data_IF_089448957084
#
_entry.id   IF_089448957084
#
_cell.length_a   1.000
_cell.length_b   1.000
_cell.length_c   1.000
_cell.angle_alpha   90.00
_cell.angle_beta   90.00
_cell.angle_gamma   90.00
#
_symmetry.space_group_name_H-M   'P 1'
#
loop_
_entity.id
_entity.type
_entity.pdbx_description
1 polymer ?
#
# COMPACT_ATOMS: atom_id res chain seq x y z
N UNK A 1 12.76 3.28 -18.75
CA UNK A 1 13.20 2.68 -17.51
C UNK A 1 11.99 1.49 -17.39
N UNK A 2 12.47 0.34 -16.51
CA UNK A 2 11.47 -0.91 -16.57
C UNK A 2 11.18 -0.60 -15.11
N UNK A 3 9.56 -1.06 -14.95
CA UNK A 3 9.68 -0.86 -13.65
C UNK A 3 10.08 -1.91 -12.70
N UNK A 4 10.02 -1.81 -11.32
CA UNK A 4 10.69 -2.68 -10.43
C UNK A 4 9.67 -3.74 -10.57
N UNK A 5 8.72 -3.36 -10.27
CA UNK A 5 7.29 -4.19 -9.74
C UNK A 5 6.21 -3.84 -10.97
N UNK A 6 5.67 -4.83 -11.45
CA UNK A 6 4.20 -4.75 -12.49
C UNK A 6 3.29 -5.93 -12.22
N UNK A 7 2.56 -5.66 -12.26
CA UNK A 7 0.97 -6.33 -11.58
C UNK A 7 -0.27 -6.18 -13.16
N UNK A 8 -0.93 -7.19 -13.26
CA UNK A 8 -1.76 -6.67 -14.02
C UNK A 8 -2.67 -7.96 -14.49
N UNK A 9 -4.09 -7.17 -14.31
CA UNK A 9 -5.35 -8.01 -14.03
C UNK A 9 -5.26 -9.12 -12.92
N UNK A 10 -4.65 -8.65 -11.59
CA UNK A 10 -4.68 -9.18 -10.46
C UNK A 10 -5.79 -9.42 -9.72
N UNK A 11 -6.36 -10.80 -9.60
CA UNK A 11 -7.62 -10.98 -8.63
C UNK A 11 -7.71 -11.31 -7.90
N UNK A 12 -8.30 -11.65 -6.98
CA UNK A 12 -8.60 -12.35 -5.58
C UNK A 12 -9.95 -12.67 -5.48
N UNK A 13 -10.06 -14.22 -5.14
CA UNK A 13 -11.50 -14.49 -4.88
C UNK A 13 -11.75 -15.28 -4.04
N UNK A 14 -12.43 -14.99 -3.23
CA UNK A 14 -12.89 -16.31 -1.95
C UNK A 14 -14.08 -16.96 -2.37
N UNK A 15 -14.37 -18.16 -2.18
CA UNK A 15 -15.23 -18.92 -2.55
C UNK A 15 -16.11 -18.46 -3.62
N UNK A 16 -15.64 -18.07 -4.96
CA UNK A 16 -16.42 -17.63 -6.03
C UNK A 16 -16.28 -16.11 -5.81
N UNK A 17 -16.40 -15.73 -5.14
CA UNK A 17 -16.61 -13.58 -4.65
C UNK A 17 -15.40 -12.81 -4.90
N UNK A 18 -15.21 -12.02 -5.81
CA UNK A 18 -14.28 -11.50 -6.10
C UNK A 18 -13.63 -9.95 -4.29
N UNK A 19 -12.62 -10.35 -4.28
CA UNK A 19 -11.79 -9.68 -3.02
C UNK A 19 -11.37 -8.52 -3.70
N UNK A 20 -10.44 -8.38 -4.55
CA UNK A 20 -9.91 -7.91 -5.61
C UNK A 20 -10.29 -8.25 -7.53
N UNK A 21 -10.44 -7.05 -8.08
CA UNK A 21 -10.95 -7.67 -9.61
C UNK A 21 -10.08 -6.67 -10.29
N UNK A 22 -9.08 -7.39 -11.41
CA UNK A 22 -8.54 -6.79 -12.51
C UNK A 22 -7.61 -5.77 -12.08
N UNK A 23 -6.73 -5.73 -11.11
CA UNK A 23 -5.62 -4.55 -10.57
C UNK A 23 -4.70 -4.47 -11.28
N UNK A 24 -4.18 -3.38 -11.69
CA UNK A 24 -3.12 -3.11 -12.63
C UNK A 24 -2.21 -2.31 -11.72
N UNK A 25 -0.95 -2.08 -11.75
CA UNK A 25 -0.41 -1.46 -10.66
C UNK A 25 1.30 -1.53 -11.32
N UNK A 26 1.78 -0.58 -11.30
CA UNK A 26 3.38 -0.78 -11.43
C UNK A 26 4.03 0.29 -10.54
N UNK A 27 5.50 -0.05 -10.28
CA UNK A 27 5.90 0.66 -9.34
C UNK A 27 7.47 0.66 -9.63
N UNK A 28 7.98 1.93 -10.00
CA UNK A 28 8.99 2.25 -10.22
C UNK A 28 10.35 2.18 -9.85
N UNK A 29 11.64 1.41 -9.96
CA UNK A 29 12.46 1.91 -8.91
C UNK A 29 13.05 3.26 -7.82
N UNK A 30 13.02 2.89 -7.14
CA UNK A 30 13.13 4.35 -5.88
C UNK A 30 11.61 5.33 -5.78
N UNK A 31 10.38 4.65 -6.49
CA UNK A 31 9.28 5.57 -6.47
C UNK A 31 8.50 5.21 -5.06
N UNK A 32 7.55 6.20 -4.36
CA UNK A 32 6.81 6.19 -3.68
C UNK A 32 5.42 6.44 -4.35
N UNK A 33 4.61 5.00 -4.32
CA UNK A 33 3.31 4.92 -4.42
C UNK A 33 2.20 4.64 -2.96
N UNK A 34 1.51 5.81 -3.25
CA UNK A 34 0.06 5.41 -2.32
C UNK A 34 -0.74 4.89 -2.69
N UNK A 35 -1.00 4.04 -2.24
CA UNK A 35 -2.70 3.31 -2.38
C UNK A 35 -3.40 3.26 -1.45
N UNK A 36 -4.59 3.74 -1.84
CA UNK A 36 -5.41 4.78 -0.74
C UNK A 36 -7.30 4.14 -1.26
N UNK A 37 -7.75 3.90 0.14
CA UNK A 37 -9.59 4.09 -0.06
C UNK A 37 -9.98 3.49 1.53
N UNK A 38 -11.40 3.21 1.39
CA UNK A 38 -11.86 3.13 2.23
C UNK A 38 -11.30 1.80 3.07
N UNK A 39 -11.84 1.29 4.07
CA UNK A 39 -11.62 0.17 4.96
C UNK A 39 -12.07 -1.33 3.84
N UNK A 40 -11.88 -2.44 3.40
CA UNK A 40 -12.31 -3.50 3.23
C UNK A 40 -12.44 -2.48 1.43
N UNK A 41 -11.36 -1.90 0.87
CA UNK A 41 -11.09 -1.82 -0.19
C UNK A 41 -10.80 -2.84 -1.53
N UNK A 42 -9.71 -3.51 -0.96
CA UNK A 42 -8.90 -4.66 -0.70
C UNK A 42 -7.51 -4.51 -0.83
N UNK A 43 -7.11 -2.97 -0.89
CA UNK A 43 -5.89 -2.90 -0.85
C UNK A 43 -4.75 -3.64 -0.20
N UNK A 44 -4.91 -4.33 1.24
CA UNK A 44 -4.06 -5.45 1.75
C UNK A 44 -4.19 -6.82 0.88
N UNK A 45 -5.07 -7.45 0.87
CA UNK A 45 -5.36 -8.26 -0.10
C UNK A 45 -4.58 -8.20 -1.54
N UNK A 46 -4.51 -7.53 -2.32
CA UNK A 46 -3.51 -7.06 -3.40
C UNK A 46 -1.79 -7.60 -2.87
N UNK A 47 -1.93 -6.79 -1.57
CA UNK A 47 -0.08 -6.92 -1.46
C UNK A 47 -0.13 -7.96 -0.50
N UNK A 48 -1.11 -8.85 -0.09
CA UNK A 48 -1.01 -10.15 0.37
C UNK A 48 -0.69 -11.46 -0.77
N UNK A 49 -1.24 -11.01 -1.88
CA UNK A 49 -1.50 -12.11 -3.23
C UNK A 49 0.02 -11.84 -3.41
N UNK A 50 0.22 -10.38 -3.43
CA UNK A 50 1.96 -10.35 -4.46
C UNK A 50 2.90 -11.30 -3.40
N UNK A 51 2.47 -11.20 -2.03
CA UNK A 51 3.45 -11.82 -0.98
C UNK A 51 3.29 -13.37 -1.07
N UNK A 52 2.35 -13.37 -1.86
CA UNK A 52 1.68 -15.37 -1.68
C UNK A 52 1.04 -15.33 -0.07
N UNK A 53 1.02 -14.81 0.40
CA UNK A 53 -0.01 -14.96 2.08
C UNK A 53 -1.42 -14.74 1.65
N UNK A 54 -2.23 -15.31 0.75
CA UNK A 54 -3.52 -15.62 0.73
C UNK A 54 -3.69 -16.93 0.75
N UNK A 55 -4.21 -17.03 2.31
CA UNK A 55 -4.35 -18.71 2.52
C UNK A 55 -5.83 -18.98 1.58
N UNK A 56 -5.68 -20.23 1.86
CA UNK A 56 -7.53 -21.06 1.41
C UNK A 56 -8.51 -20.59 2.23
N UNK A 57 -9.94 -20.29 1.40
CA UNK A 57 -9.99 -20.56 0.11
C UNK A 57 -9.68 -20.13 -1.09
N UNK A 58 -8.92 -19.20 -0.66
CA UNK A 58 -8.33 -17.70 -1.78
C UNK A 58 -7.88 -17.86 -2.53
N UNK A 59 -8.25 -17.27 -4.00
CA UNK A 59 -7.36 -18.05 -5.51
C UNK A 59 -6.99 -16.96 -6.32
N UNK A 60 -5.73 -16.74 -6.23
CA UNK A 60 -4.61 -15.78 -7.09
C UNK A 60 -4.99 -15.81 -8.18
N UNK A 61 -5.18 -14.78 -9.22
CA UNK A 61 -5.08 -14.96 -10.75
C UNK A 61 -4.22 -13.54 -10.85
N UNK A 62 -3.95 -13.57 -12.40
CA UNK A 62 -3.13 -12.48 -12.46
C UNK A 62 -2.48 -12.83 -13.75
N UNK A 63 -2.13 -12.11 -15.11
CA UNK A 63 -2.28 -12.00 -16.50
C UNK A 63 -0.73 -12.03 -16.27
N UNK A 64 0.36 -11.06 -15.67
CA UNK A 64 1.35 -10.49 -15.11
C UNK A 64 1.74 -10.71 -13.67
N UNK A 65 2.88 -10.83 -12.99
CA UNK A 65 3.21 -10.24 -11.77
C UNK A 65 5.14 -10.53 -11.87
N UNK A 66 5.11 -9.49 -12.18
CA UNK A 66 7.04 -9.70 -12.69
C UNK A 66 7.63 -8.58 -11.21
N UNK A 67 8.54 -9.07 -10.71
CA UNK A 67 9.37 -8.12 -9.81
C UNK A 67 10.71 -8.08 -10.06
N UNK A 68 11.67 -6.91 -10.74
CA UNK A 68 12.98 -6.63 -11.27
C UNK A 68 13.60 -7.85 -12.23
N UNK A 69 12.14 -7.53 -13.21
CA UNK A 69 12.23 -8.40 -14.71
C UNK A 69 12.05 -10.09 -14.49
N UNK A 70 12.09 -10.39 -12.78
CA UNK A 70 11.24 -12.01 -12.64
C UNK A 70 9.55 -11.76 -12.68
N UNK A 71 9.55 -13.31 -13.28
CA UNK A 71 8.10 -13.59 -13.72
C UNK A 71 7.69 -13.91 -12.46
N UNK A 72 6.48 -13.82 -11.81
CA UNK A 72 6.51 -14.44 -10.07
C UNK A 72 5.66 -15.37 -10.16
N UNK A 73 4.65 -15.35 -11.23
CA UNK A 73 4.04 -16.48 -11.26
C UNK A 73 4.58 -17.37 -12.11
N UNK A 74 5.46 -17.59 -12.15
CA UNK A 74 6.58 -19.05 -13.08
C UNK A 74 7.34 -19.44 -12.94
N UNK A 75 7.96 -18.82 -11.23
CA UNK A 75 8.86 -18.66 -10.16
C UNK A 75 8.65 -19.96 -9.64
N UNK A 76 9.53 -20.61 -9.54
CA UNK A 76 9.38 -22.05 -8.21
C UNK A 76 9.41 -21.16 -6.96
N UNK A 77 8.44 -22.22 -6.18
CA UNK A 77 8.50 -21.76 -4.53
C UNK A 77 9.93 -21.64 -4.30
N UNK A 78 10.93 -22.12 -4.48
CA UNK A 78 12.37 -21.93 -4.02
C UNK A 78 12.99 -20.45 -3.93
N UNK A 79 12.27 -20.01 -5.91
CA UNK A 79 12.87 -18.68 -6.12
C UNK A 79 11.84 -17.68 -5.44
N UNK A 80 10.85 -17.86 -5.29
CA UNK A 80 10.04 -16.51 -5.04
C UNK A 80 10.46 -16.55 -3.02
N UNK A 81 10.89 -17.85 -2.11
CA UNK A 81 11.17 -17.77 -0.92
C UNK A 81 12.40 -17.03 -1.15
N UNK A 82 13.47 -17.09 -2.02
CA UNK A 82 14.29 -16.22 -2.56
C UNK A 82 14.13 -14.77 -2.26
N UNK A 83 13.67 -14.04 -2.74
CA UNK A 83 13.08 -12.40 -2.79
C UNK A 83 11.85 -12.19 -2.05
N UNK A 84 10.52 -13.13 -1.66
CA UNK A 84 9.66 -12.43 -0.75
C UNK A 84 10.42 -12.73 0.84
N UNK A 85 10.61 -11.71 1.50
CA UNK A 85 10.91 -11.31 2.80
C UNK A 85 12.48 -10.93 2.53
N UNK A 86 13.02 -10.92 1.66
CA UNK A 86 14.17 -10.56 0.96
C UNK A 86 13.91 -8.49 0.16
N UNK A 87 13.99 -8.97 -0.82
CA UNK A 87 14.13 -8.32 -2.05
C UNK A 87 12.41 -7.39 -1.93
N UNK A 88 11.70 -7.82 -1.81
CA UNK A 88 9.84 -7.43 -1.58
C UNK A 88 10.20 -7.55 0.17
N UNK A 89 9.68 -6.80 1.07
CA UNK A 89 9.13 -6.97 2.61
C UNK A 89 8.08 -6.10 2.74
N UNK A 90 7.10 -6.71 3.34
CA UNK A 90 6.05 -6.12 3.97
C UNK A 90 6.22 -5.82 5.33
N UNK A 91 5.72 -4.71 5.96
CA UNK A 91 5.36 -3.97 6.91
C UNK A 91 3.78 -4.10 7.69
N UNK A 92 3.32 -5.01 8.02
CA UNK A 92 1.72 -5.18 8.45
C UNK A 92 1.22 -3.78 9.29
N UNK A 93 -0.45 -4.11 9.43
CA UNK A 93 -0.74 -3.31 10.04
C UNK A 93 -0.85 -3.18 11.67
N UNK A 94 -0.79 -4.20 11.88
CA UNK A 94 -0.72 -4.65 13.41
C UNK A 94 0.81 -5.64 13.81
N UNK A 95 1.68 -4.31 14.21
CA UNK A 95 2.79 -5.05 14.92
C UNK A 95 2.44 -5.86 16.12
N UNK A 96 1.92 -6.02 16.71
CA UNK A 96 1.72 -6.74 18.30
C UNK A 96 1.08 -8.38 17.36
N UNK A 97 0.26 -8.42 16.62
CA UNK A 97 0.11 -9.53 16.08
C UNK A 97 0.83 -10.34 15.09
N UNK A 98 1.82 -9.21 14.62
CA UNK A 98 2.74 -9.97 13.64
C UNK A 98 4.08 -10.17 14.07
N UNK A 99 4.50 -9.48 15.48
CA UNK A 99 5.27 -9.68 16.23
C UNK A 99 5.30 -11.51 16.89
N UNK A 100 5.80 -12.91 17.24
CA UNK A 100 5.84 -13.77 17.89
C UNK A 100 5.84 -13.18 19.17
N UNK A 101 4.41 -13.44 20.35
CA UNK A 101 4.93 -12.89 21.86
C UNK A 101 5.72 -14.21 22.64
N UNK A 102 6.31 -15.33 21.77
CA UNK A 102 7.32 -16.40 22.58
C UNK A 102 8.44 -16.61 22.55
N UNK A 103 8.81 -15.05 21.68
CA UNK A 103 10.38 -14.81 20.90
C UNK A 103 10.25 -13.37 21.70
N UNK A 104 11.94 -13.37 21.51
CA UNK A 104 12.38 -11.98 22.30
C UNK A 104 12.58 -11.47 20.82
N UNK A 105 12.56 -9.68 20.93
CA UNK A 105 12.77 -8.96 19.60
C UNK A 105 13.51 -8.87 18.77
N UNK A 106 15.30 -9.28 19.73
CA UNK A 106 16.42 -9.90 18.91
C UNK A 106 16.46 -11.14 17.92
N UNK A 107 15.52 -12.00 18.90
CA UNK A 107 15.35 -13.23 18.12
C UNK A 107 14.35 -13.51 17.10
N UNK A 108 13.98 -12.87 16.86
CA UNK A 108 12.98 -12.08 15.42
C UNK A 108 13.94 -11.68 14.17
N UNK A 109 14.71 -10.71 15.25
CA UNK A 109 15.35 -9.97 13.68
C UNK A 109 16.95 -10.67 13.47
N UNK A 110 17.31 -11.49 14.17
CA UNK A 110 18.41 -12.23 14.10
C UNK A 110 17.82 -13.19 13.26
N UNK A 111 16.58 -14.19 13.43
CA UNK A 111 16.30 -14.96 12.36
C UNK A 111 16.11 -14.91 11.39
N UNK A 112 15.84 -13.34 10.65
CA UNK A 112 15.74 -12.96 9.53
C UNK A 112 16.91 -12.88 8.67
N UNK A 113 17.91 -12.18 9.41
CA UNK A 113 18.64 -12.12 9.09
C UNK A 113 20.41 -13.39 8.83
N UNK A 114 20.07 -14.75 9.67
CA UNK A 114 19.95 -15.59 9.53
C UNK A 114 19.54 -16.69 8.36
N UNK A 115 18.16 -16.01 7.98
CA UNK A 115 17.85 -16.99 6.89
C UNK A 115 18.41 -15.99 5.42
N UNK A 116 18.06 -15.35 5.46
CA UNK A 116 18.48 -14.55 4.49
C UNK A 116 19.52 -13.98 3.80
N UNK A 117 20.35 -13.69 4.35
CA UNK A 117 21.49 -12.94 4.48
C UNK A 117 22.84 -14.02 5.36
N UNK A 118 22.63 -15.04 5.29
CA UNK A 118 23.34 -16.39 5.95
C UNK A 118 24.33 -15.38 6.98
N UNK A 119 23.97 -14.91 8.30
CA UNK A 119 24.45 -13.87 9.05
C UNK A 119 24.66 -15.07 10.27
N UNK A 120 26.12 -15.28 11.47
CA UNK A 120 26.13 -16.21 12.29
C UNK A 120 27.17 -15.19 13.21
N UNK A 121 26.88 -15.92 14.73
CA UNK A 121 28.24 -15.05 15.74
C UNK A 121 27.84 -13.75 15.93
N UNK A 122 28.98 -13.32 15.97
CA UNK A 122 28.34 -11.98 16.43
C UNK A 122 28.74 -10.76 15.68
N UNK A 123 28.90 -11.42 14.24
CA UNK A 123 28.27 -10.30 13.00
C UNK A 123 26.92 -10.51 12.79
N UNK A 124 26.38 -11.72 13.29
CA UNK A 124 24.58 -11.64 13.51
C UNK A 124 23.88 -10.60 14.65
N UNK A 125 24.59 -10.91 16.04
CA UNK A 125 24.80 -10.17 17.08
C UNK A 125 24.52 -8.60 16.73
N UNK A 126 25.30 -8.20 15.98
CA UNK A 126 26.26 -6.43 15.69
C UNK A 126 24.97 -6.23 15.13
N UNK A 127 24.61 -6.99 13.79
CA UNK A 127 24.30 -6.66 12.43
C UNK A 127 22.23 -6.61 13.09
N UNK A 128 21.78 -7.06 14.19
CA UNK A 128 20.56 -7.01 15.02
C UNK A 128 20.90 -5.88 15.84
N UNK A 129 21.80 -5.55 16.65
CA UNK A 129 21.50 -4.40 17.60
C UNK A 129 21.62 -2.66 16.56
N UNK A 130 22.45 -2.89 15.44
CA UNK A 130 22.61 -1.37 14.40
C UNK A 130 21.49 -1.51 13.85
N UNK A 131 20.19 -2.69 13.35
CA UNK A 131 18.88 -2.41 13.06
C UNK A 131 17.88 -1.54 14.39
N UNK A 132 18.22 -2.48 15.38
CA UNK A 132 17.63 -1.21 16.47
C UNK A 132 17.59 -0.18 17.04
N UNK A 133 18.92 0.29 17.07
CA UNK A 133 19.18 1.78 16.56
C UNK A 133 18.69 2.49 15.26
N UNK A 134 18.75 2.16 14.26
CA UNK A 134 18.63 2.80 13.29
C UNK A 134 17.28 2.78 13.08
N UNK A 135 16.47 2.36 13.72
CA UNK A 135 14.84 2.49 13.80
C UNK A 135 14.66 2.99 15.23
N UNK A 136 15.54 3.81 15.95
CA UNK A 136 15.01 4.59 16.63
C UNK A 136 15.11 3.66 18.33
N UNK A 137 14.99 2.87 18.41
CA UNK A 137 14.97 1.82 20.03
C UNK A 137 16.06 2.43 20.90
N UNK A 138 15.47 2.96 22.08
CA UNK A 138 16.22 3.79 22.56
C UNK A 138 17.04 2.41 23.75
N UNK A 139 18.28 2.48 23.81
CA UNK A 139 18.88 1.52 24.95
C UNK A 139 18.70 0.02 24.43
N UNK A 140 18.72 -0.18 22.80
CA UNK A 140 19.11 -1.37 22.12
C UNK A 140 19.46 -2.44 22.87
N UNK A 141 20.91 -2.27 23.36
CA UNK A 141 21.34 -3.26 23.69
C UNK A 141 20.69 -3.85 24.94
N UNK A 142 20.07 -3.45 25.49
CA UNK A 142 19.32 -3.93 27.09
C UNK A 142 17.73 -4.47 26.12
N UNK A 143 17.43 -4.12 25.23
CA UNK A 143 15.58 -3.98 24.51
C UNK A 143 16.06 -5.20 23.65
N UNK A 144 17.16 -5.71 23.01
CA UNK A 144 17.24 -6.52 22.75
C UNK A 144 16.46 -7.95 22.58
N UNK A 145 16.62 -8.18 23.89
CA UNK A 145 16.53 -9.69 24.82
C UNK A 145 14.80 -9.32 25.23
N UNK A 146 14.34 -8.23 25.26
CA UNK A 146 12.55 -7.95 25.95
C UNK A 146 12.02 -8.54 24.79
N UNK A 147 10.92 -9.07 25.30
CA UNK A 147 9.49 -9.52 24.59
C UNK A 147 8.74 -8.54 23.91
N UNK A 148 7.66 -8.57 22.55
CA UNK A 148 6.74 -7.59 22.31
C UNK A 148 5.87 -6.94 23.32
N UNK A 149 5.56 -8.13 23.99
CA UNK A 149 4.63 -7.56 25.12
C UNK A 149 5.08 -7.02 26.14
N UNK A 150 6.41 -6.52 26.11
CA UNK A 150 7.35 -5.51 27.18
C UNK A 150 7.50 -4.23 26.59
N UNK A 151 7.05 -3.77 25.37
CA UNK A 151 7.48 -2.37 24.26
C UNK A 151 6.24 -1.98 24.30
N UNK A 152 6.04 -0.88 24.03
CA UNK A 152 4.91 -0.13 23.74
C UNK A 152 4.94 -0.11 21.77
N UNK A 153 3.03 0.07 21.44
CA UNK A 153 3.34 -0.26 20.31
C UNK A 153 3.60 0.60 19.15
N UNK A 154 4.53 1.63 20.20
CA UNK A 154 5.15 2.30 18.54
C UNK A 154 6.85 1.71 18.58
N UNK A 155 7.28 1.28 19.77
CA UNK A 155 8.38 0.12 19.58
C UNK A 155 7.96 -0.94 19.16
N UNK A 156 7.21 -1.73 19.08
CA UNK A 156 7.04 -3.19 18.51
C UNK A 156 6.68 -2.41 16.76
N UNK A 157 6.15 -1.23 16.46
CA UNK A 157 6.06 -1.02 15.21
C UNK A 157 7.11 -0.67 14.57
N UNK A 158 8.28 -0.18 15.29
CA UNK A 158 9.54 0.26 15.05
C UNK A 158 10.70 -1.32 14.47
N UNK A 159 9.93 -2.48 16.15
CA UNK A 159 10.87 -3.64 15.47
C UNK A 159 10.59 -4.26 14.43
N UNK A 160 9.51 -4.09 13.88
CA UNK A 160 8.74 -5.12 12.45
C UNK A 160 9.33 -3.94 11.30
N UNK A 161 9.40 -2.88 11.58
CA UNK A 161 10.29 -1.82 10.76
C UNK A 161 11.45 -2.74 10.12
N UNK A 162 12.33 -2.58 11.30
CA UNK A 162 13.81 -2.99 11.48
C UNK A 162 13.93 -4.56 10.84
N UNK A 163 12.89 -5.71 10.79
CA UNK A 163 13.15 -6.76 10.66
C UNK A 163 12.56 -6.88 9.35
N UNK A 164 11.77 -5.83 8.74
CA UNK A 164 11.31 -5.35 6.99
C UNK A 164 12.51 -4.97 6.35
N UNK A 165 13.29 -4.24 6.81
CA UNK A 165 14.19 -3.37 6.11
C UNK A 165 15.30 -4.15 6.47
N UNK A 166 15.69 -5.48 7.15
CA UNK A 166 17.08 -6.02 7.83
C UNK A 166 17.95 -6.47 6.43
N UNK A 167 17.34 -6.82 5.44
CA UNK A 167 18.24 -7.32 4.04
C UNK A 167 17.85 -6.67 2.53
N UNK A 168 17.84 -4.78 3.38
CA UNK A 168 18.25 -3.92 2.09
C UNK A 168 16.91 -4.29 1.47
N UNK A 169 15.53 -4.34 1.54
CA UNK A 169 14.87 -4.45 0.19
C UNK A 169 14.70 -3.63 -0.84
N UNK A 170 14.60 -4.27 -2.10
CA UNK A 170 14.23 -3.19 -3.38
C UNK A 170 12.87 -2.91 -3.56
N UNK A 171 11.67 -2.64 -2.73
CA UNK A 171 10.35 -2.91 -2.39
C UNK A 171 10.16 -2.93 -1.06
N UNK A 172 10.25 -1.51 -0.35
CA UNK A 172 8.61 -1.90 1.35
C UNK A 172 7.08 -2.18 0.36
N UNK A 173 6.49 -2.60 1.37
CA UNK A 173 5.43 -2.57 1.34
C UNK A 173 4.93 -2.08 2.84
N UNK A 174 3.91 -1.17 3.26
CA UNK A 174 3.98 -0.66 4.24
C UNK A 174 2.36 -0.08 4.32
N UNK A 175 2.07 -1.65 4.91
CA UNK A 175 0.23 -1.39 4.98
C UNK A 175 -0.16 -1.17 6.61
N UNK A 176 -0.84 0.19 6.20
CA UNK A 176 -1.82 1.10 7.34
C UNK A 176 -0.51 1.28 8.84
N UNK A 177 0.95 1.68 8.08
CA UNK A 177 2.17 1.49 9.18
C UNK A 177 1.47 2.08 10.45
N UNK A 178 1.09 3.18 10.54
CA UNK A 178 0.55 4.22 11.91
C UNK A 178 -0.69 3.82 12.47
N UNK A 179 -2.04 2.55 12.04
CA UNK A 179 -2.98 2.62 12.62
C UNK A 179 -2.68 2.26 13.96
N UNK A 180 -3.66 2.65 15.05
CA UNK A 180 -3.62 2.04 16.21
C UNK A 180 -2.54 3.32 17.14
N UNK A 181 -2.10 4.03 16.33
CA UNK A 181 -0.61 4.50 17.08
C UNK A 181 -1.26 6.49 17.73
N UNK A 182 -0.80 6.71 18.53
CA UNK A 182 -0.72 8.51 18.75
C UNK A 182 -0.41 9.24 17.77
N UNK A 183 -0.87 10.07 17.35
CA UNK A 183 -0.30 11.14 16.22
C UNK A 183 1.26 11.46 15.91
N UNK A 184 1.42 11.83 17.27
CA UNK A 184 3.15 12.32 17.36
C UNK A 184 3.97 10.58 17.32
N UNK A 185 3.63 9.52 17.52
CA UNK A 185 4.38 8.48 17.29
C UNK A 185 3.93 8.24 15.58
N UNK A 186 2.82 8.22 15.05
CA UNK A 186 2.31 8.08 13.15
C UNK A 186 3.12 9.21 12.36
N UNK A 187 3.40 10.07 13.32
CA UNK A 187 4.86 11.34 12.54
C UNK A 187 5.91 10.67 12.61
N UNK A 188 6.62 10.47 13.45
CA UNK A 188 7.91 9.26 13.49
C UNK A 188 7.96 8.06 12.34
N UNK A 189 6.50 7.30 12.83
CA UNK A 189 7.00 6.08 12.04
C UNK A 189 7.13 6.71 10.46
N UNK A 190 6.40 7.88 9.93
CA UNK A 190 6.12 8.05 8.28
C UNK A 190 7.88 8.40 8.24
N UNK A 191 8.34 9.23 9.25
CA UNK A 191 9.08 9.81 9.08
C UNK A 191 10.47 8.91 9.12
N UNK A 192 10.23 7.81 9.68
CA UNK A 192 11.56 6.80 9.51
C UNK A 192 11.39 6.07 8.21
N UNK A 193 10.03 5.86 8.05
CA UNK A 193 9.95 5.40 6.33
C UNK A 193 10.28 5.72 5.62
N UNK A 194 10.13 7.51 5.48
CA UNK A 194 10.58 7.97 4.25
C UNK A 194 11.93 8.65 4.61
N UNK A 195 12.56 8.75 5.26
CA UNK A 195 14.21 8.73 5.55
C UNK A 195 15.13 7.08 5.04
N UNK A 196 14.54 5.75 5.81
CA UNK A 196 14.89 4.87 4.93
C UNK A 196 14.85 4.39 3.40
N UNK A 197 13.99 4.79 3.20
CA UNK A 197 13.47 5.04 1.79
C UNK A 197 14.29 5.87 0.60
N UNK A 198 14.79 7.10 0.95
CA UNK A 198 15.66 7.65 0.57
C UNK A 198 17.05 7.19 0.85
N UNK A 199 17.47 6.97 1.81
CA UNK A 199 18.67 6.54 2.46
C UNK A 199 19.32 5.02 1.67
N UNK A 200 18.45 4.56 1.28
CA UNK A 200 18.64 2.56 0.43
C UNK A 200 18.32 3.31 -0.83
N UNK A 201 16.96 3.75 -1.15
CA UNK A 201 16.61 4.12 -2.80
C UNK A 201 15.86 2.70 -3.09
N UNK A 202 15.44 2.14 -1.89
CA UNK A 202 14.64 1.57 -2.20
C UNK A 202 12.72 1.94 -2.40
N UNK A 203 12.40 1.55 -3.37
CA UNK A 203 10.63 1.42 -3.87
C UNK A 203 9.90 1.05 -2.52
N UNK A 204 8.72 2.44 -2.16
CA UNK A 204 7.61 2.09 -1.82
C UNK A 204 6.49 2.15 -1.59
N UNK A 205 5.88 1.10 -1.24
CA UNK A 205 4.30 1.08 -1.49
C UNK A 205 3.76 1.21 -0.62
N UNK A 206 3.02 2.40 -0.04
CA UNK A 206 2.23 3.07 0.84
C UNK A 206 1.08 2.79 1.27
N UNK A 207 0.25 2.00 1.79
CA UNK A 207 -1.35 1.51 1.86
C UNK A 207 -1.57 2.24 3.05
N UNK A 208 -2.89 3.24 2.88
CA UNK A 208 -3.30 4.23 4.11
C UNK A 208 -4.97 4.84 3.58
N UNK A 209 -5.60 4.50 4.81
CA UNK A 209 -6.93 5.28 4.54
C UNK A 209 -6.86 7.01 4.70
N UNK A 210 -5.58 7.62 4.97
CA UNK A 210 -5.08 8.59 5.43
C UNK A 210 -4.56 9.53 3.84
N UNK A 211 -5.23 10.30 3.07
CA UNK A 211 -4.71 10.89 1.72
C UNK A 211 -3.88 11.98 2.18
N UNK A 212 -4.13 12.80 3.21
CA UNK A 212 -2.72 13.92 3.74
C UNK A 212 -1.46 13.62 4.13
N UNK A 213 -1.36 12.18 4.45
CA UNK A 213 -0.08 11.74 4.75
C UNK A 213 0.22 11.00 3.58
N UNK A 214 -0.19 10.39 2.53
CA UNK A 214 0.24 10.24 1.45
C UNK A 214 0.61 11.32 0.42
N UNK A 215 0.13 12.48 0.30
CA UNK A 215 0.10 13.76 -0.25
C UNK A 215 1.57 14.06 0.05
N UNK A 216 2.13 14.01 1.21
CA UNK A 216 3.41 14.66 2.03
C UNK A 216 4.24 13.69 1.33
N UNK A 217 4.44 11.94 0.48
CA UNK A 217 5.54 11.81 0.82
C UNK A 217 5.63 10.70 -0.98
N UNK A 218 4.28 10.04 -1.56
CA UNK A 218 3.97 9.51 -2.70
C UNK A 218 3.99 10.78 -3.94
N UNK A 219 4.99 10.16 -5.07
CA UNK A 219 5.01 10.70 -6.02
C UNK A 219 3.64 10.19 -7.38
N UNK A 220 3.09 9.39 -6.59
CA UNK A 220 1.99 8.55 -7.34
C UNK A 220 0.80 8.36 -6.19
N UNK A 221 -0.28 8.09 -6.84
CA UNK A 221 -1.64 7.70 -5.82
C UNK A 221 -2.72 6.53 -6.92
N UNK A 222 -2.86 5.25 -5.60
CA UNK A 222 -3.55 4.49 -6.67
C UNK A 222 -4.93 4.48 -5.59
N UNK A 223 -6.41 5.57 -6.44
CA UNK A 223 -7.49 4.63 -5.48
C UNK A 223 -8.21 3.71 -5.55
N UNK A 224 -8.53 2.92 -4.69
CA UNK A 224 -8.82 1.92 -4.96
C UNK A 224 -10.48 1.75 -4.33
N UNK A 225 -11.46 0.94 -4.34
CA UNK A 225 -13.09 0.97 -4.04
C UNK A 225 -13.54 -0.52 -4.79
N UNK A 226 -14.10 -0.81 -3.58
CA UNK A 226 -14.55 -2.35 -3.89
C UNK A 226 -13.81 -3.12 -4.54
N UNK A 227 -12.33 -3.12 -4.41
CA UNK A 227 -11.56 -4.48 -5.05
C UNK A 227 -10.81 -3.96 -5.95
N UNK A 228 -11.56 -2.78 -7.05
CA UNK A 228 -10.72 -2.16 -7.97
C UNK A 228 -9.78 -0.74 -7.84
N UNK A 229 -9.17 -0.57 -8.73
CA UNK A 229 -8.43 0.85 -8.92
C UNK A 229 -9.09 1.59 -9.92
N UNK A 230 -9.71 2.61 -9.09
CA UNK A 230 -10.80 3.21 -9.97
C UNK A 230 -9.90 4.97 -10.19
N UNK A 231 -9.29 5.27 -9.96
CA UNK A 231 -8.38 6.61 -10.23
C UNK A 231 -6.73 5.97 -10.03
N UNK A 232 -6.43 6.88 -10.94
CA UNK A 232 -4.70 6.80 -10.64
C UNK A 232 -4.44 8.19 -11.28
N UNK A 233 -3.40 8.51 -10.67
CA UNK A 233 -2.75 9.81 -10.85
C UNK A 233 -1.18 10.40 -10.11
N UNK A 234 -0.71 11.36 -10.33
CA UNK A 234 0.43 11.35 -9.90
C UNK A 234 -0.18 12.42 -8.65
N UNK A 235 0.84 13.29 -7.28
CA UNK A 235 1.06 13.93 -6.70
C UNK A 235 1.83 15.19 -7.34
N UNK A 236 0.87 16.35 -7.21
CA UNK A 236 0.13 16.75 -6.83
C UNK A 236 -1.36 16.86 -7.69
N UNK A 237 -1.55 16.30 -8.82
CA UNK A 237 -2.53 17.00 -9.60
C UNK A 237 -3.71 15.96 -9.21
N UNK A 238 -3.70 14.52 -8.14
CA UNK A 238 -5.10 13.48 -8.26
C UNK A 238 -5.57 14.25 -6.49
N UNK A 239 -4.77 15.17 -6.03
CA UNK A 239 -5.70 16.09 -5.10
C UNK A 239 -6.23 17.63 -5.33
N UNK A 240 -5.76 18.09 -6.59
CA UNK A 240 -5.83 19.45 -6.96
C UNK A 240 -7.13 19.09 -8.03
N UNK A 241 -7.28 18.10 -8.95
CA UNK A 241 -8.26 17.53 -10.03
C UNK A 241 -8.74 16.58 -9.74
N UNK A 242 -9.41 15.65 -8.70
CA UNK A 242 -9.55 14.22 -9.02
C UNK A 242 -10.63 14.34 -10.16
N UNK A 243 -10.49 12.93 -10.86
CA UNK A 243 -11.26 12.68 -12.24
C UNK A 243 -12.33 11.78 -11.93
N UNK A 244 -12.33 10.69 -10.47
CA UNK A 244 -13.49 10.05 -10.28
C UNK A 244 -14.08 10.59 -8.85
N UNK A 245 -15.44 10.55 -9.14
CA UNK A 245 -16.65 10.92 -7.66
C UNK A 245 -16.08 10.44 -6.50
N UNK A 246 -15.84 9.49 -6.50
CA UNK A 246 -15.41 8.52 -5.10
C UNK A 246 -13.89 9.53 -4.71
N UNK A 247 -12.91 9.74 -5.59
CA UNK A 247 -11.59 10.91 -4.58
C UNK A 247 -12.17 11.56 -4.43
N UNK A 248 -12.89 12.68 -5.49
CA UNK A 248 -13.65 13.96 -4.61
C UNK A 248 -14.26 13.53 -3.41
N UNK A 249 -14.93 12.45 -3.40
CA UNK A 249 -15.63 12.87 -2.24
C UNK A 249 -14.89 12.50 -0.68
N UNK A 250 -13.66 11.61 -1.22
CA UNK A 250 -12.41 10.84 0.16
C UNK A 250 -11.91 12.64 0.39
N UNK A 251 -11.22 13.46 -0.83
CA UNK A 251 -10.91 14.44 -0.58
C UNK A 251 -11.51 15.68 0.55
N UNK A 252 -12.84 15.49 0.09
CA UNK A 252 -14.03 16.29 1.05
C UNK A 252 -13.98 16.15 2.27
N UNK A 253 -13.91 14.24 2.49
CA UNK A 253 -13.92 14.08 4.06
C UNK A 253 -12.59 14.41 4.70
N UNK A 254 -11.32 15.08 4.19
CA UNK A 254 -10.44 15.46 4.70
C UNK A 254 -10.65 17.07 5.58
N UNK A 255 -10.38 17.02 6.76
CA UNK A 255 -10.34 17.88 7.56
C UNK A 255 -9.65 19.59 7.32
N UNK A 256 -8.20 19.49 6.74
CA UNK A 256 -7.54 20.34 6.15
C UNK A 256 -7.81 20.88 5.12
N UNK A 257 -8.74 20.12 4.20
CA UNK A 257 -9.27 20.90 3.13
C UNK A 257 -10.76 21.11 3.33
N UNK A 258 -11.17 21.55 4.38
CA UNK A 258 -12.60 21.61 5.00
C UNK A 258 -12.59 22.90 6.37
N UNK A 259 -11.11 23.56 6.31
CA UNK A 259 -10.59 24.45 7.03
C UNK A 259 -11.81 25.66 6.97
N UNK A 260 -12.73 25.42 8.23
CA UNK A 260 -14.09 26.13 8.47
C UNK A 260 -15.55 25.93 7.76
N UNK A 261 -15.53 24.67 7.72
CA UNK A 261 -16.65 24.09 7.73
C UNK A 261 -17.15 23.41 9.01
N UNK A 262 -18.38 23.93 9.51
CA UNK A 262 -19.06 23.61 10.50
C UNK A 262 -19.53 21.93 10.48
N UNK A 263 -19.27 21.50 8.98
CA UNK A 263 -19.33 20.09 9.13
C UNK A 263 -18.49 19.31 8.51
N UNK A 264 -17.89 17.92 8.75
CA UNK A 264 -16.83 17.52 7.37
C UNK A 264 -18.20 16.78 6.49
N UNK A 265 -17.85 16.72 5.19
CA UNK A 265 -18.68 16.34 4.42
C UNK A 265 -18.47 14.61 4.31
N UNK A 266 -19.45 13.70 5.07
CA UNK A 266 -19.56 12.07 5.30
C UNK A 266 -19.59 11.64 3.78
N UNK A 267 -19.21 10.81 3.51
CA UNK A 267 -19.42 9.77 2.04
C UNK A 267 -20.51 8.89 2.93
N UNK A 268 -22.02 8.87 2.87
CA UNK A 268 -23.23 8.46 2.91
C UNK A 268 -22.94 7.07 2.26
N UNK A 269 -23.30 6.07 3.09
CA UNK A 269 -23.55 4.80 2.63
C UNK A 269 -22.06 3.85 2.97
N UNK A 270 -21.79 2.56 2.85
CA UNK A 270 -20.70 2.01 3.04
C UNK A 270 -20.55 1.25 1.51
N UNK A 271 -18.89 0.88 1.54
CA UNK A 271 -18.74 -0.19 0.38
C UNK A 271 -19.50 -0.79 0.62
N UNK A 272 -19.87 -1.77 -1.14
CA UNK A 272 -20.78 -2.86 -1.58
C UNK A 272 -19.77 -3.50 -0.76
N UNK A 273 -20.41 -5.24 -0.50
CA UNK A 273 -20.07 -5.99 -0.19
C UNK A 273 -19.49 -7.07 -1.14
N UNK A 274 -19.13 -8.30 -1.20
CA UNK A 274 -18.97 -9.22 -1.88
C UNK A 274 -19.96 -9.20 -2.65
N UNK A 275 -20.96 -9.70 -2.30
CA UNK A 275 -22.66 -10.09 -2.53
C UNK A 275 -23.14 -9.08 -3.56
N UNK A 276 -23.03 -8.29 -2.83
CA UNK A 276 -24.17 -6.67 -3.07
C UNK A 276 -23.34 -6.02 -4.07
N UNK A 277 -22.24 -6.66 -4.83
CA UNK A 277 -21.89 -5.47 -5.83
C UNK A 277 -22.81 -5.26 -7.39
N UNK A 278 -23.19 -4.40 -7.35
CA UNK A 278 -23.67 -3.79 -8.60
C UNK A 278 -23.42 -3.99 -9.48
N UNK A 279 -23.87 -4.36 -10.96
CA UNK A 279 -23.26 -4.86 -12.18
C UNK A 279 -22.78 -3.93 -13.13
N UNK A 280 -23.00 -2.51 -13.22
CA UNK A 280 -22.76 -1.75 -13.22
C UNK A 280 -21.25 -1.08 -12.59
N UNK A 281 -21.76 0.28 -12.54
CA UNK A 281 -20.16 1.00 -11.68
C UNK A 281 -20.62 0.53 -10.16
N UNK A 282 -19.22 0.13 -9.68
CA UNK A 282 -19.03 -0.04 -8.27
C UNK A 282 -19.50 1.07 -7.08
N UNK A 283 -19.75 2.24 -7.72
CA UNK A 283 -19.90 3.56 -7.14
C UNK A 283 -20.97 3.57 -7.31
N UNK A 284 -21.89 3.69 -8.10
CA UNK A 284 -22.69 4.27 -8.54
C UNK A 284 -23.99 4.36 -7.51
N UNK A 285 -23.79 3.73 -6.79
CA UNK A 285 -25.03 3.64 -5.23
C UNK A 285 -24.80 4.96 -4.30
N UNK A 286 -23.44 5.78 -4.24
CA UNK A 286 -23.05 6.28 -3.49
C UNK A 286 -22.53 7.47 -4.57
N UNK A 287 -22.67 7.45 -5.95
CA UNK A 287 -22.42 8.71 -6.47
C UNK A 287 -23.22 9.76 -6.53
N UNK A 288 -22.68 10.78 -6.55
CA UNK A 288 -23.67 12.48 -6.70
C UNK A 288 -23.91 12.50 -8.34
N UNK A 289 -23.11 12.31 -8.60
CA UNK A 289 -23.06 12.36 -10.76
C UNK A 289 -23.98 10.96 -11.01
N UNK A 290 -24.23 10.03 -10.34
CA UNK A 290 -24.64 8.76 -11.32
C UNK A 290 -25.80 9.35 -12.55
N UNK A 291 -25.87 8.47 -13.71
CA UNK A 291 -26.39 8.80 -14.67
C UNK A 291 -27.04 6.62 -14.89
N UNK A 292 -28.00 6.79 -16.20
CA UNK A 292 -28.64 5.85 -16.35
C UNK A 292 -27.41 5.06 -16.85
N UNK A 293 -26.27 5.15 -17.60
CA UNK A 293 -25.26 4.68 -18.11
C UNK A 293 -24.35 4.15 -17.24
N UNK A 294 -24.16 4.38 -16.03
CA UNK A 294 -23.06 4.36 -14.57
C UNK A 294 -23.76 2.04 -14.17
N UNK A 295 -25.18 2.45 -14.55
CA UNK A 295 -26.09 0.69 -14.36
C UNK A 295 -25.93 -0.09 -15.44
N UNK A 296 -25.71 0.40 -16.65
CA UNK A 296 -25.45 -0.32 -17.83
C UNK A 296 -24.01 -1.28 -17.93
N UNK A 297 -23.37 -0.91 -17.27
CA UNK A 297 -22.19 -1.54 -17.62
C UNK A 297 -21.10 -0.79 -16.63
N UNK A 298 -20.28 -1.96 -16.29
CA UNK A 298 -18.66 -1.41 -15.27
C UNK A 298 -17.60 -0.56 -16.33
N UNK A 299 -17.66 0.78 -15.85
CA UNK A 299 -15.94 0.98 -16.70
C UNK A 299 -15.02 0.69 -16.65
N UNK A 300 -14.42 1.09 -17.61
CA UNK A 300 -12.66 0.59 -17.54
C UNK A 300 -12.01 1.02 -17.01
N UNK A 301 -11.07 0.81 -17.01
CA UNK A 301 -9.77 2.11 -15.76
C UNK A 301 -8.89 2.61 -17.28
N UNK A 302 -9.54 3.71 -17.87
CA UNK A 302 -9.40 4.33 -19.04
C UNK A 302 -8.37 5.63 -18.92
N UNK A 303 -7.04 5.46 -20.11
CA UNK A 303 -6.54 6.86 -19.90
C UNK A 303 -6.58 8.24 -19.90
N UNK A 304 -6.79 9.27 -19.54
CA UNK A 304 -8.02 10.37 -19.78
C UNK A 304 -6.89 11.10 -20.58
N UNK A 305 -5.77 11.55 -20.74
CA UNK A 305 -4.92 11.45 -21.80
C UNK A 305 -4.22 10.88 -22.41
N UNK A 306 -4.22 10.33 -23.47
CA UNK A 306 -3.68 9.76 -24.74
C UNK A 306 -2.29 9.70 -24.49
N UNK A 307 -1.63 8.32 -23.94
CA UNK A 307 0.21 7.92 -23.45
C UNK A 307 0.15 8.60 -22.53
N UNK A 308 -0.27 9.05 -21.61
CA UNK A 308 -0.34 9.07 -20.24
C UNK A 308 -0.99 7.82 -18.86
N UNK A 309 -0.01 6.83 -18.84
CA UNK A 309 -0.52 5.94 -18.41
C UNK A 309 -0.42 5.98 -16.46
N UNK A 310 -0.41 7.22 -16.45
CA UNK A 310 -0.48 7.71 -14.87
C UNK A 310 -1.38 7.87 -14.49
N UNK A 311 -2.08 9.01 -15.52
CA UNK A 311 -3.25 9.79 -15.14
C UNK A 311 -4.56 8.41 -15.86
N UNK A 312 -5.26 7.94 -15.02
CA UNK A 312 -6.24 6.79 -15.55
C UNK A 312 -7.29 6.86 -14.47
N UNK A 313 -9.18 6.78 -14.83
CA UNK A 313 -10.08 7.23 -13.82
C UNK A 313 -10.78 5.64 -14.90
N UNK A 314 -11.39 4.87 -13.72
CA UNK A 314 -12.70 3.92 -14.11
C UNK A 314 -13.93 5.06 -14.04
N UNK A 315 -14.31 5.93 -14.34
CA UNK A 315 -15.65 6.43 -14.80
C UNK A 315 -16.06 6.50 -15.83
N UNK A 316 -17.35 6.91 -16.27
CA UNK A 316 -18.33 7.18 -17.48
C UNK A 316 -18.01 8.41 -17.51
N UNK A 317 -18.32 9.47 -17.05
CA UNK A 317 -18.19 10.84 -16.53
C UNK A 317 -17.03 11.32 -16.03
N UNK A 318 -15.81 11.29 -16.28
CA UNK A 318 -14.85 11.85 -15.36
C UNK A 318 -15.13 13.19 -15.15
N UNK A 319 -14.57 13.62 -14.06
CA UNK A 319 -14.85 14.82 -13.62
C UNK A 319 -13.36 15.45 -14.06
N UNK A 320 -13.65 17.19 -13.87
CA UNK A 320 -12.04 18.26 -14.43
C UNK A 320 -11.47 18.06 -15.20
N UNK A 321 -11.79 17.39 -16.68
CA UNK A 321 -11.44 17.01 -17.80
C UNK A 321 -10.62 18.25 -18.58
N UNK A 322 -11.35 19.69 -18.15
CA UNK A 322 -11.03 20.72 -18.78
C UNK A 322 -9.89 21.24 -17.80
N UNK A 323 -9.28 20.73 -16.86
CA UNK A 323 -8.03 21.14 -15.89
C UNK A 323 -6.78 20.28 -16.98
N UNK A 324 -6.92 19.33 -17.86
CA UNK A 324 -6.32 18.79 -18.55
C UNK A 324 -5.89 20.07 -19.30
N UNK A 325 -4.13 20.02 -19.73
CA UNK A 325 -3.65 20.76 -20.16
C UNK A 325 -3.43 20.08 -21.46
N UNK A 326 -3.70 19.78 -22.94
CA UNK A 326 -3.41 18.93 -23.59
C UNK A 326 -1.83 19.10 -24.01
N UNK A 327 -1.28 19.90 -23.19
CA UNK A 327 0.23 20.65 -23.77
C UNK A 327 1.24 19.30 -22.61
N UNK A 328 0.81 18.71 -21.65
CA UNK A 328 1.32 17.90 -20.88
C UNK A 328 2.12 18.93 -19.73
N UNK A 329 1.91 20.04 -19.37
CA UNK A 329 2.64 20.56 -18.37
C UNK A 329 1.09 21.21 -17.63
N UNK A 330 1.21 20.96 -16.27
CA UNK A 330 0.38 21.43 -15.15
C UNK A 330 1.17 22.75 -14.70
N UNK A 331 0.01 23.91 -14.26
CA UNK A 331 -0.27 24.98 -14.24
C UNK A 331 0.12 24.92 -12.43
#
# INVERSE_FOLDING_TARGET
MNDLLTIRNLAVNFNGLPAVDRINLSVAPGEVVGVVGESGSGKSVTMMALMGLVDAPGIVTADEVSFDGIDLLKASPRQRRRIIGKDIAMVFQDALSSLNPSYTVGYQIREVLKLHEGLRGDALNKRALELLDQVGIPDAKNRIDTFPHQMSGGMNQRVMIAMAVACNPKLLIADEPTTALDVTIQAQIMDLLVSLQKERGMALVLISHDLAVVSEVAQRVAVMYAGEVIETNRVPDIFAAPHHPYTEALLAAIPEHNAGAERLAALPGMVPGRDDRPSGCLFAPRCKYVVEACHAARPALAELVPGDAAMRARCIKPLNLQAIDPSGGAR
#
